data_IF_512456192039
#
_entry.id   IF_512456192039
#
_cell.length_a   1.000
_cell.length_b   1.000
_cell.length_c   1.000
_cell.angle_alpha   90.00
_cell.angle_beta   90.00
_cell.angle_gamma   90.00
#
_symmetry.space_group_name_H-M   'P 1'
#
loop_
_entity.id
_entity.type
_entity.pdbx_description
1 polymer ?
#
# COMPACT_ATOMS: atom_id res chain seq x y z
N UNK A 1 4.74 5.29 -12.92
CA UNK A 1 6.26 5.40 -12.62
C UNK A 1 6.89 3.71 -12.42
N UNK A 2 7.69 3.65 -12.81
CA UNK A 2 8.73 2.47 -12.25
C UNK A 2 10.06 2.50 -12.00
N UNK A 3 10.60 1.61 -11.29
CA UNK A 3 11.75 1.87 -10.49
C UNK A 3 13.17 0.85 -10.96
N UNK A 4 14.18 1.55 -11.20
CA UNK A 4 15.38 0.91 -11.76
C UNK A 4 16.34 0.22 -10.46
N UNK A 5 16.78 -0.41 -10.96
CA UNK A 5 18.27 -1.65 -10.27
C UNK A 5 18.67 -0.23 -9.72
N UNK A 6 19.04 0.59 -9.79
CA UNK A 6 19.90 1.82 -8.89
C UNK A 6 19.13 2.58 -8.34
N UNK A 7 17.41 2.07 -8.07
CA UNK A 7 16.63 2.98 -7.01
C UNK A 7 16.07 3.84 -7.21
N UNK A 8 16.44 4.63 -8.65
CA UNK A 8 15.81 5.93 -9.58
C UNK A 8 14.30 5.57 -10.21
N UNK A 9 13.76 6.29 -10.14
CA UNK A 9 12.53 6.52 -10.77
C UNK A 9 12.33 7.06 -11.90
N UNK A 10 11.52 6.28 -12.67
CA UNK A 10 11.19 6.71 -13.96
C UNK A 10 9.77 7.03 -14.36
N UNK A 11 9.48 7.83 -14.85
CA UNK A 11 7.94 8.29 -15.59
C UNK A 11 7.78 7.29 -16.88
N UNK A 12 6.66 6.63 -17.27
CA UNK A 12 6.48 5.88 -18.29
C UNK A 12 5.56 7.33 -19.09
N UNK A 13 6.38 7.38 -20.27
CA UNK A 13 5.52 8.35 -20.89
C UNK A 13 4.53 8.49 -22.04
N UNK A 14 4.44 6.95 -22.40
CA UNK A 14 3.47 6.67 -23.25
C UNK A 14 3.60 5.24 -23.15
N UNK A 15 2.44 4.10 -23.67
CA UNK A 15 2.09 2.78 -23.55
C UNK A 15 1.04 3.11 -24.94
N UNK A 16 1.83 2.14 -25.92
CA UNK A 16 1.05 1.61 -26.89
C UNK A 16 -0.03 0.40 -27.07
N UNK A 17 -0.96 0.00 -27.29
CA UNK A 17 -1.00 -1.41 -27.20
C UNK A 17 -1.16 -1.60 -29.14
N UNK A 18 -1.14 -2.82 -29.26
CA UNK A 18 -1.12 -3.34 -30.62
C UNK A 18 -1.91 -4.37 -30.61
N UNK A 19 -2.68 -4.75 -31.50
CA UNK A 19 -3.31 -5.96 -31.72
C UNK A 19 -2.88 -6.43 -32.84
N UNK A 20 -2.29 -8.06 -32.26
CA UNK A 20 -1.44 -8.53 -33.43
C UNK A 20 -2.63 -9.48 -34.50
N UNK A 21 -1.91 -9.70 -35.10
CA UNK A 21 -2.77 -10.57 -36.83
C UNK A 21 -2.88 -12.00 -36.17
N UNK A 22 -1.98 -12.56 -35.46
CA UNK A 22 -2.19 -13.79 -34.86
C UNK A 22 -1.63 -13.94 -33.52
N UNK A 23 -1.66 -14.76 -32.68
CA UNK A 23 -1.23 -15.35 -30.89
C UNK A 23 0.63 -15.33 -31.37
N UNK A 24 0.88 -14.88 -30.63
CA UNK A 24 2.77 -14.94 -30.45
C UNK A 24 3.01 -15.64 -28.44
N UNK A 25 3.66 -16.49 -28.97
CA UNK A 25 4.09 -17.21 -27.62
C UNK A 25 4.88 -16.55 -26.55
N UNK A 26 4.22 -15.78 -25.43
CA UNK A 26 4.51 -15.49 -24.45
C UNK A 26 5.57 -15.86 -23.64
N UNK A 27 6.89 -15.93 -23.12
CA UNK A 27 7.39 -16.61 -21.97
C UNK A 27 7.34 -15.83 -20.87
N UNK A 28 7.04 -16.48 -19.53
CA UNK A 28 7.33 -16.15 -18.35
C UNK A 28 8.07 -16.31 -17.18
N UNK A 29 9.09 -15.31 -16.70
CA UNK A 29 10.03 -15.85 -15.59
C UNK A 29 9.51 -16.25 -14.72
N UNK A 30 9.58 -17.09 -13.62
CA UNK A 30 9.44 -17.19 -12.42
C UNK A 30 11.15 -17.55 -11.88
N UNK A 31 11.10 -16.51 -10.95
CA UNK A 31 12.53 -16.49 -9.77
C UNK A 31 11.71 -17.32 -8.96
N UNK A 32 12.81 -18.05 -8.28
CA UNK A 32 12.51 -18.48 -6.83
C UNK A 32 12.32 -17.82 -5.56
N UNK A 33 11.48 -17.64 -4.76
CA UNK A 33 11.30 -17.13 -3.43
C UNK A 33 10.90 -15.91 -3.37
N UNK A 34 10.91 -15.16 -4.88
CA UNK A 34 11.21 -13.71 -5.31
C UNK A 34 10.03 -13.33 -5.87
N UNK A 35 9.81 -13.54 -6.68
CA UNK A 35 8.98 -13.59 -8.07
C UNK A 35 9.20 -12.10 -8.67
N UNK A 36 10.43 -11.47 -8.50
CA UNK A 36 10.78 -10.07 -8.90
C UNK A 36 11.68 -10.13 -9.50
N UNK A 37 12.16 -9.76 -10.53
CA UNK A 37 13.76 -9.48 -11.22
C UNK A 37 13.42 -7.98 -12.44
N UNK A 38 15.29 -7.83 -12.65
CA UNK A 38 15.08 -6.88 -13.39
C UNK A 38 15.07 -7.00 -15.20
N UNK A 39 14.50 -6.32 -16.03
CA UNK A 39 14.34 -6.12 -17.65
C UNK A 39 14.95 -4.99 -18.06
N UNK A 40 15.32 -5.21 -19.38
CA UNK A 40 16.06 -4.34 -20.24
C UNK A 40 17.51 -4.12 -19.62
N UNK A 41 17.86 -3.25 -20.24
CA UNK A 41 19.53 -2.62 -20.17
C UNK A 41 19.67 -1.80 -19.39
N UNK A 42 17.86 -0.80 -18.67
CA UNK A 42 17.79 -0.53 -18.31
C UNK A 42 17.72 -0.70 -16.21
N UNK A 43 17.83 -1.72 -16.54
CA UNK A 43 16.57 -2.55 -15.38
C UNK A 43 16.19 -2.49 -14.64
N UNK A 44 14.77 -2.34 -15.09
CA UNK A 44 13.90 -1.77 -14.69
C UNK A 44 13.27 -2.93 -13.90
N UNK A 45 12.38 -2.85 -12.53
CA UNK A 45 12.05 -3.75 -11.82
C UNK A 45 10.85 -3.74 -12.39
N UNK A 46 10.77 -5.05 -12.26
CA UNK A 46 8.80 -6.24 -12.72
C UNK A 46 9.23 -6.89 -11.57
N UNK A 47 7.66 -7.34 -11.08
CA UNK A 47 7.26 -8.29 -10.41
C UNK A 47 6.14 -9.33 -11.48
N UNK A 48 6.65 -10.40 -10.92
CA UNK A 48 5.92 -11.01 -11.80
C UNK A 48 4.49 -11.55 -11.13
N UNK A 49 3.97 -11.31 -11.36
CA UNK A 49 2.58 -11.59 -10.09
C UNK A 49 1.68 -12.27 -11.21
N UNK A 50 1.77 -13.72 -11.54
CA UNK A 50 0.69 -14.32 -12.27
C UNK A 50 -0.08 -14.61 -10.74
N UNK A 51 -1.45 -14.15 -10.75
CA UNK A 51 -2.43 -13.94 -10.11
C UNK A 51 -2.86 -15.09 -9.21
N UNK A 52 -2.48 -15.70 -8.07
CA UNK A 52 -3.04 -15.93 -6.99
C UNK A 52 -2.09 -15.85 -5.06
N UNK A 53 -1.22 -15.41 -5.41
CA UNK A 53 -0.94 -15.23 -4.24
C UNK A 53 0.25 -14.06 -3.64
N UNK A 54 0.06 -12.82 -3.59
CA UNK A 54 0.87 -11.79 -3.38
C UNK A 54 1.96 -12.58 -1.90
N UNK A 55 3.06 -12.83 -2.17
CA UNK A 55 4.01 -13.06 -1.70
C UNK A 55 4.14 -12.07 -0.10
N UNK A 56 3.44 -12.76 0.75
CA UNK A 56 3.59 -11.96 2.08
C UNK A 56 4.89 -11.94 2.74
N UNK A 57 5.51 -11.24 3.11
CA UNK A 57 6.95 -11.29 3.81
C UNK A 57 6.83 -12.31 5.14
N UNK A 58 5.87 -12.48 5.59
CA UNK A 58 5.63 -13.14 6.85
C UNK A 58 4.02 -13.72 6.98
N UNK A 59 3.76 -14.67 7.55
CA UNK A 59 2.42 -15.42 7.99
C UNK A 59 1.54 -14.43 8.67
N UNK A 60 2.10 -13.57 9.35
CA UNK A 60 1.11 -12.00 10.14
C UNK A 60 0.89 -11.66 9.30
N UNK A 61 1.64 -11.06 7.90
CA UNK A 61 1.14 -10.32 6.89
C UNK A 61 0.13 -11.07 6.49
N UNK A 62 0.40 -11.94 5.91
CA UNK A 62 -0.48 -13.04 5.40
C UNK A 62 -1.64 -12.94 6.15
N UNK A 63 -1.49 -13.18 7.40
CA UNK A 63 -2.88 -13.32 7.97
C UNK A 63 -3.85 -12.14 8.48
N UNK A 64 -2.95 -11.02 8.15
CA UNK A 64 -4.03 -9.51 8.25
C UNK A 64 -4.32 -9.45 7.25
N UNK A 65 -4.02 -9.31 5.62
CA UNK A 65 -4.44 -9.74 4.76
C UNK A 65 -5.89 -10.20 4.44
N UNK A 66 -6.08 -11.70 4.95
CA UNK A 66 -6.78 -12.64 4.99
C UNK A 66 -8.11 -12.04 5.79
N UNK A 67 -7.98 -11.50 6.89
CA UNK A 67 -8.68 -10.87 7.87
C UNK A 67 -9.36 -9.75 7.25
N UNK A 68 -8.26 -8.67 6.28
CA UNK A 68 -8.87 -7.31 5.78
C UNK A 68 -9.32 -7.75 4.47
N UNK A 69 -9.28 -9.02 3.59
CA UNK A 69 -10.43 -9.91 2.56
C UNK A 69 -11.88 -10.27 2.99
N UNK A 70 -11.75 -11.02 4.34
CA UNK A 70 -12.69 -10.83 5.32
C UNK A 70 -13.76 -10.04 5.61
N UNK A 71 -13.44 -9.03 5.73
CA UNK A 71 -14.08 -7.68 5.96
C UNK A 71 -13.57 -7.10 7.24
N UNK A 72 -12.39 -7.45 7.73
CA UNK A 72 -11.54 -6.63 9.08
C UNK A 72 -11.71 -5.07 8.94
N UNK A 73 -11.99 -4.28 10.02
CA UNK A 73 -11.93 -3.05 9.72
C UNK A 73 -10.21 -2.37 10.34
N UNK A 74 -9.74 -3.58 11.30
CA UNK A 74 -8.30 -3.51 11.75
C UNK A 74 -7.55 -4.61 11.67
N UNK A 75 -6.65 -4.71 11.73
CA UNK A 75 -5.17 -5.39 11.85
C UNK A 75 -4.10 -5.20 12.77
N UNK A 76 -3.31 -6.35 13.14
CA UNK A 76 -2.40 -5.50 13.68
C UNK A 76 -1.18 -6.22 13.21
N UNK A 77 0.34 -5.79 12.79
CA UNK A 77 1.24 -6.29 12.46
C UNK A 77 2.59 -6.21 13.16
N UNK A 78 3.54 -6.32 13.15
CA UNK A 78 4.94 -6.55 14.01
C UNK A 78 5.54 -4.65 13.70
N UNK A 79 5.35 -4.45 12.60
CA UNK A 79 5.97 -3.11 12.27
C UNK A 79 5.19 -2.81 10.59
N UNK A 80 6.23 -1.33 11.01
CA UNK A 80 5.68 -0.01 9.78
C UNK A 80 6.15 -0.57 8.54
N UNK A 81 6.98 -0.98 8.79
CA UNK A 81 7.39 -1.99 7.22
C UNK A 81 6.51 -2.96 6.39
N UNK A 82 6.03 -3.93 7.56
CA UNK A 82 4.69 -4.91 7.42
C UNK A 82 3.33 -4.11 7.49
N UNK A 83 3.18 -2.95 8.23
CA UNK A 83 1.87 -2.57 7.88
C UNK A 83 1.60 -1.45 6.00
N UNK A 84 2.63 -1.24 5.65
CA UNK A 84 3.22 -0.60 4.23
C UNK A 84 3.09 -1.55 3.60
N UNK A 85 3.30 -2.81 3.17
CA UNK A 85 3.65 -3.82 2.72
C UNK A 85 2.09 -4.49 2.63
N UNK A 86 1.01 -4.63 3.67
CA UNK A 86 -0.03 -4.62 3.62
C UNK A 86 -1.18 -4.08 2.63
N UNK A 87 -0.60 -2.15 3.37
CA UNK A 87 -1.33 -1.39 2.15
C UNK A 87 -1.28 -1.54 0.67
N UNK A 88 -0.05 -1.63 0.61
CA UNK A 88 0.71 -1.39 -0.83
C UNK A 88 0.02 -2.85 -1.56
N UNK A 89 -0.01 -3.83 -1.34
CA UNK A 89 -0.23 -5.39 -1.51
C UNK A 89 -2.10 -5.38 -1.86
N UNK A 90 -2.67 -4.76 -0.68
CA UNK A 90 -4.11 -4.90 -0.91
C UNK A 90 -4.93 -3.55 -1.51
N UNK A 91 -4.39 -2.04 -1.77
CA UNK A 91 -4.91 -1.12 -1.94
C UNK A 91 -4.31 -0.61 -3.22
N UNK A 92 -3.31 -0.92 -3.43
CA UNK A 92 -1.89 0.05 -4.36
C UNK A 92 -2.95 0.32 -5.78
N UNK A 93 -3.82 -0.63 -6.52
CA UNK A 93 -4.05 -0.30 -7.59
C UNK A 93 -5.55 0.69 -7.69
N UNK A 94 -5.78 1.00 -6.48
CA UNK A 94 -7.30 2.16 -5.86
C UNK A 94 -7.63 3.51 -6.18
N UNK A 95 -5.58 4.05 -6.41
CA UNK A 95 -5.82 5.77 -6.64
C UNK A 95 -5.47 6.33 -5.06
N UNK A 96 -5.32 5.62 -3.99
CA UNK A 96 -5.69 6.05 -2.52
C UNK A 96 -4.54 7.39 -2.76
N UNK A 97 -4.88 8.77 -1.86
CA UNK A 97 -3.81 9.55 -1.67
C UNK A 97 -3.45 9.76 -0.18
N UNK A 98 -2.15 9.74 -0.25
CA UNK A 98 -1.44 10.03 0.66
C UNK A 98 -2.17 11.46 1.53
N UNK A 99 -2.53 11.66 2.76
CA UNK A 99 -2.63 12.95 3.50
C UNK A 99 -2.25 12.91 4.88
N UNK A 100 -1.17 12.28 5.05
CA UNK A 100 0.11 12.50 6.21
C UNK A 100 0.03 14.13 6.40
N UNK A 101 0.25 14.81 7.58
CA UNK A 101 0.70 16.01 7.89
C UNK A 101 -0.65 17.00 7.26
N UNK A 102 -1.67 16.60 6.25
CA UNK A 102 -2.44 17.82 5.91
C UNK A 102 -3.36 17.95 6.81
N UNK A 103 -4.06 19.53 6.58
CA UNK A 103 -4.69 19.75 7.44
C UNK A 103 -5.86 19.24 7.21
N UNK A 104 -6.83 19.59 8.64
CA UNK A 104 -8.79 18.78 8.24
C UNK A 104 -9.47 19.75 7.42
N UNK A 105 -8.69 20.76 6.41
CA UNK A 105 -9.67 22.12 6.00
C UNK A 105 -9.07 21.53 4.75
N UNK A 106 -7.52 20.93 4.23
CA UNK A 106 -7.17 20.04 2.97
C UNK A 106 -7.89 18.78 3.26
N UNK A 107 -7.71 17.97 3.71
CA UNK A 107 -8.36 16.70 3.95
C UNK A 107 -10.52 16.87 3.49
N UNK A 108 -10.81 17.70 4.22
CA UNK A 108 -12.58 18.03 3.87
C UNK A 108 -12.75 18.22 2.29
N UNK A 109 -11.80 19.35 2.09
CA UNK A 109 -11.56 19.92 0.62
C UNK A 109 -11.49 18.40 -0.18
N UNK A 110 -10.86 17.77 0.09
CA UNK A 110 -10.53 16.60 -0.83
C UNK A 110 -11.52 15.33 -1.01
N UNK A 111 -12.08 15.52 0.49
CA UNK A 111 -12.99 14.43 0.23
C UNK A 111 -14.31 14.81 -0.63
N UNK A 112 -14.79 16.27 -0.43
CA UNK A 112 -15.29 17.08 -1.37
C UNK A 112 -15.34 16.64 -3.01
N UNK A 113 -14.37 16.43 -3.24
CA UNK A 113 -14.01 15.86 -4.33
C UNK A 113 -13.56 14.41 -5.35
N UNK A 114 -13.06 13.58 -4.39
CA UNK A 114 -12.84 12.21 -4.93
C UNK A 114 -12.21 11.38 -3.79
N UNK A 115 -12.56 9.72 -4.29
CA UNK A 115 -11.41 8.85 -3.44
C UNK A 115 -11.45 8.58 -2.27
N UNK A 116 -10.36 7.38 -2.15
CA UNK A 116 -9.77 6.87 -0.82
C UNK A 116 -8.75 7.73 -0.60
N UNK A 117 -8.32 8.13 0.84
CA UNK A 117 -7.02 8.40 1.32
C UNK A 117 -6.12 7.50 2.26
N UNK A 118 -5.41 7.72 2.32
CA UNK A 118 -4.43 6.78 3.76
C UNK A 118 -3.68 8.19 4.49
N UNK A 119 -3.30 7.60 5.61
CA UNK A 119 -2.23 8.68 6.53
C UNK A 119 -1.85 7.65 7.60
N UNK A 120 -0.65 8.17 7.96
CA UNK A 120 0.02 7.30 9.19
C UNK A 120 -0.12 8.63 10.60
N UNK A 121 -0.76 7.85 11.36
CA UNK A 121 -0.72 7.94 12.52
C UNK A 121 0.45 6.93 13.31
N UNK A 122 1.73 7.52 13.19
CA UNK A 122 3.45 7.25 14.05
C UNK A 122 4.08 8.56 14.16
N UNK A 123 3.21 9.54 14.90
CA UNK A 123 3.89 10.30 15.66
C UNK A 123 3.76 10.97 16.50
N UNK A 124 3.76 10.92 17.98
CA UNK A 124 3.55 11.32 19.05
C UNK A 124 4.00 12.42 19.76
N UNK A 125 3.38 13.13 20.41
CA UNK A 125 3.56 14.00 21.37
C UNK A 125 4.09 13.93 22.55
N UNK A 126 5.01 15.05 23.51
CA UNK A 126 5.60 14.70 24.75
C UNK A 126 4.90 13.95 25.82
N UNK A 127 3.88 13.55 25.47
CA UNK A 127 2.75 12.69 26.55
C UNK A 127 2.55 11.46 26.18
N UNK A 128 3.22 11.00 25.10
CA UNK A 128 2.97 9.71 24.39
C UNK A 128 1.53 9.29 23.84
N UNK A 129 0.60 10.66 23.71
CA UNK A 129 -0.62 10.41 22.82
C UNK A 129 -0.04 10.89 21.09
N UNK A 130 -0.69 10.16 20.11
CA UNK A 130 -0.49 10.18 19.04
C UNK A 130 -0.94 11.68 18.56
N UNK A 131 -0.27 12.26 17.59
CA UNK A 131 -0.27 13.99 17.30
C UNK A 131 -1.82 13.84 16.36
N UNK A 132 -2.39 14.64 16.69
CA UNK A 132 -4.11 15.12 16.28
C UNK A 132 -4.83 14.23 17.24
N UNK A 133 -4.65 12.86 17.78
CA UNK A 133 -5.67 12.37 18.67
C UNK A 133 -5.86 12.31 20.02
N UNK A 134 -7.06 11.89 20.63
CA UNK A 134 -7.41 12.99 21.87
C UNK A 134 -7.14 11.41 22.44
N UNK A 135 -6.43 11.90 23.64
CA UNK A 135 -5.91 10.65 24.87
C UNK A 135 -6.98 10.19 25.06
N UNK A 136 -8.33 10.39 25.15
CA UNK A 136 -9.17 9.64 25.32
C UNK A 136 -10.02 8.84 24.66
N UNK A 137 -8.97 8.77 22.78
CA UNK A 137 -9.34 7.84 21.77
C UNK A 137 -8.89 6.70 21.98
N UNK A 138 -8.93 5.20 22.09
CA UNK A 138 -8.87 4.01 22.28
C UNK A 138 -7.47 3.61 21.78
N UNK A 139 -7.14 4.45 20.48
CA UNK A 139 -6.12 3.87 19.45
C UNK A 139 -5.23 5.29 19.71
N UNK A 140 -5.07 5.74 20.57
CA UNK A 140 -4.08 7.42 20.76
C UNK A 140 -2.54 7.26 20.72
N UNK A 141 -2.85 5.60 21.06
CA UNK A 141 -1.10 5.13 22.40
C UNK A 141 -0.74 4.20 20.78
N UNK A 142 -1.08 3.16 20.08
CA UNK A 142 -0.44 2.76 19.13
C UNK A 142 -0.33 3.28 17.84
N UNK A 143 0.95 2.99 17.33
CA UNK A 143 0.88 3.35 16.05
C UNK A 143 0.04 2.83 14.77
N UNK A 144 -0.43 3.39 13.85
CA UNK A 144 -1.55 2.73 12.61
C UNK A 144 -1.51 3.30 11.44
N UNK A 145 -1.35 2.89 10.42
CA UNK A 145 -2.11 3.22 9.00
C UNK A 145 -3.54 3.29 9.20
N UNK A 146 -4.34 4.52 8.83
CA UNK A 146 -5.42 4.60 8.86
C UNK A 146 -5.59 5.16 6.93
N UNK A 147 -6.36 4.34 6.47
CA UNK A 147 -7.31 4.10 6.00
C UNK A 147 -8.47 4.27 5.38
N UNK A 148 -9.12 5.29 4.41
CA UNK A 148 -10.41 6.07 4.06
C UNK A 148 -10.69 5.32 2.93
N UNK A 149 -11.36 4.59 2.64
CA UNK A 149 -11.88 4.08 1.24
C UNK A 149 -12.99 5.54 0.62
N UNK A 150 -12.86 5.11 -0.48
CA UNK A 150 -14.30 5.94 -1.21
C UNK A 150 -15.38 5.67 -0.32
N UNK A 151 -15.81 4.34 -0.22
CA UNK A 151 -16.94 3.25 0.13
C UNK A 151 -16.77 3.06 1.06
N UNK A 152 -17.40 2.71 2.08
CA UNK A 152 -17.23 1.94 3.35
C UNK A 152 -16.84 2.48 4.42
N UNK A 153 -16.15 1.71 5.59
CA UNK A 153 -15.88 1.97 6.53
C UNK A 153 -14.19 2.12 6.86
N UNK A 154 -13.84 3.18 7.83
CA UNK A 154 -12.37 3.28 7.87
C UNK A 154 -11.69 1.86 8.53
N UNK A 155 -10.29 1.82 7.86
CA UNK A 155 -9.84 0.39 8.06
C UNK A 155 -8.18 0.82 8.81
N UNK A 156 -8.00 0.66 9.53
CA UNK A 156 -6.20 0.26 10.63
C UNK A 156 -5.43 -0.67 10.46
N UNK A 157 -4.38 0.01 10.18
CA UNK A 157 -3.36 -1.34 10.17
C UNK A 157 -2.31 -0.84 11.53
N UNK A 158 -2.72 -1.62 12.59
CA UNK A 158 -1.85 -1.26 13.53
C UNK A 158 -0.28 -1.58 14.00
N UNK A 159 0.48 -1.19 14.63
CA UNK A 159 1.77 -1.47 14.17
C UNK A 159 2.71 -1.34 15.37
N UNK A 160 3.49 -2.27 16.02
CA UNK A 160 4.41 -1.62 16.82
C UNK A 160 5.34 -0.37 16.88
N UNK A 161 6.20 0.42 17.73
CA UNK A 161 6.85 1.47 17.72
C UNK A 161 8.73 0.93 17.49
#
# INVERSE_FOLDING_TARGET
>A
MLVLSNGELVTVEWVQHEILESPIKVYNFEVEDFHTYFVGENGIFVHNGCGDEIPWSSKEVKSGAEDLEKGALSVTVTNRSQAEELFLGMYQGDGYVNTSGWSSKEVSNFYGSRGGTYHWDDTFDSNGVLLFHSDKNPDSKTPHLQIHPERGKVIRIFFGA
#
